data_IF_686496860191
#
_entry.id   IF_686496860191
#
_cell.length_a   1.000
_cell.length_b   1.000
_cell.length_c   1.000
_cell.angle_alpha   90.00
_cell.angle_beta   90.00
_cell.angle_gamma   90.00
#
_symmetry.space_group_name_H-M   'P 1'
#
loop_
_entity.id
_entity.type
_entity.pdbx_description
1 polymer ?
#
# COMPACT_ATOMS: atom_id res chain seq x y z
N UNK A 1 26.79 53.71 23.74
CA UNK A 1 26.34 52.89 23.70
C UNK A 1 25.26 52.99 22.86
N UNK A 2 24.79 52.30 21.92
CA UNK A 2 23.78 51.95 21.06
C UNK A 2 22.85 51.13 21.22
N UNK A 3 21.38 51.07 21.97
CA UNK A 3 20.84 49.87 22.26
C UNK A 3 20.50 49.20 20.57
N UNK A 4 21.19 47.67 21.18
CA UNK A 4 20.92 46.70 20.11
C UNK A 4 19.54 46.05 19.77
N UNK A 5 18.62 46.73 18.73
CA UNK A 5 17.11 46.63 18.08
C UNK A 5 17.14 44.75 18.00
N UNK A 6 16.57 44.19 18.83
CA UNK A 6 16.58 43.21 19.42
C UNK A 6 15.17 42.34 18.33
N UNK A 7 14.44 42.90 17.87
CA UNK A 7 13.15 42.74 17.53
C UNK A 7 13.22 42.14 15.76
N UNK A 8 14.34 42.00 15.05
CA UNK A 8 14.20 42.10 14.05
C UNK A 8 14.95 40.51 13.71
N UNK A 9 15.73 39.69 14.55
CA UNK A 9 16.33 38.70 14.58
C UNK A 9 15.43 38.39 14.66
N UNK A 10 14.36 37.97 15.70
CA UNK A 10 13.45 36.89 16.01
C UNK A 10 12.57 36.02 14.89
N UNK A 11 11.80 36.89 14.09
CA UNK A 11 10.47 37.18 12.56
C UNK A 11 11.41 36.07 11.64
N UNK A 12 12.87 35.68 11.42
CA UNK A 12 13.48 35.10 10.84
C UNK A 12 14.21 33.18 11.16
N UNK A 13 14.00 33.89 12.60
CA UNK A 13 14.53 32.36 13.57
C UNK A 13 13.15 31.19 13.47
N UNK A 14 11.68 32.12 13.22
CA UNK A 14 10.38 31.38 13.22
C UNK A 14 10.32 31.01 12.12
N UNK A 15 10.39 31.65 11.52
CA UNK A 15 10.17 30.80 9.80
C UNK A 15 10.80 29.59 9.31
N UNK A 16 12.07 29.58 9.30
CA UNK A 16 12.87 28.48 9.57
C UNK A 16 12.22 27.54 10.30
N UNK A 17 11.98 27.34 11.81
CA UNK A 17 11.77 26.39 12.37
C UNK A 17 10.46 26.06 12.10
N UNK A 18 9.74 26.51 11.17
CA UNK A 18 7.90 25.96 10.66
C UNK A 18 8.12 25.20 9.46
N UNK A 19 9.37 25.41 8.80
CA UNK A 19 9.78 24.24 7.79
C UNK A 19 9.98 23.32 7.67
N UNK A 20 10.95 22.68 8.97
CA UNK A 20 11.25 20.98 9.55
C UNK A 20 10.26 20.54 10.24
N UNK A 21 8.47 21.06 9.77
CA UNK A 21 7.69 19.97 9.72
C UNK A 21 7.67 19.68 8.48
N UNK A 22 8.42 19.13 7.37
CA UNK A 22 8.02 18.52 6.75
C UNK A 22 7.45 17.08 6.46
N UNK A 23 5.97 16.99 6.43
CA UNK A 23 5.35 15.67 6.50
C UNK A 23 5.83 14.59 6.02
N UNK A 24 6.26 13.49 7.07
CA UNK A 24 7.16 12.41 6.67
C UNK A 24 5.67 11.68 6.06
N UNK A 25 5.47 11.96 4.75
CA UNK A 25 4.03 11.34 3.95
C UNK A 25 4.80 10.10 3.54
N UNK A 26 4.82 8.62 4.46
CA UNK A 26 5.27 7.27 3.75
C UNK A 26 4.64 7.14 2.79
N UNK A 27 5.55 6.34 1.80
CA UNK A 27 4.98 5.88 0.49
C UNK A 27 4.44 4.66 0.52
N UNK A 28 2.85 4.35 -0.59
CA UNK A 28 2.31 3.27 -0.47
C UNK A 28 3.70 2.30 -0.83
N UNK A 29 3.43 0.73 0.09
CA UNK A 29 4.44 -0.12 -0.30
C UNK A 29 3.46 -0.72 -1.49
N UNK A 30 4.42 -1.45 -2.51
CA UNK A 30 4.01 -2.18 -3.27
C UNK A 30 4.31 -3.56 -3.42
N UNK A 31 3.41 -4.61 -3.75
CA UNK A 31 4.29 -6.17 -3.51
C UNK A 31 3.78 -6.75 -5.18
N UNK A 32 4.51 -7.75 -5.91
CA UNK A 32 4.18 -8.14 -6.80
C UNK A 32 4.15 -10.06 -6.69
N UNK A 33 3.28 -10.78 -6.86
CA UNK A 33 2.94 -12.36 -7.25
C UNK A 33 2.91 -12.54 -8.73
N UNK A 34 3.67 -13.27 -8.78
CA UNK A 34 3.42 -14.14 -10.36
C UNK A 34 3.54 -15.99 -10.10
N UNK A 35 2.63 -16.27 -11.00
CA UNK A 35 2.25 -17.22 -10.80
C UNK A 35 1.20 -18.02 -11.71
N UNK A 36 1.11 -19.43 -12.25
CA UNK A 36 0.12 -20.04 -13.04
C UNK A 36 -1.15 -20.24 -12.07
N UNK A 37 -2.32 -19.85 -12.61
CA UNK A 37 -3.35 -19.91 -11.30
C UNK A 37 -4.20 -21.18 -11.52
N UNK A 38 -4.41 -22.08 -10.51
CA UNK A 38 -4.66 -23.13 -10.63
C UNK A 38 -6.59 -23.26 -11.16
N UNK A 39 -6.88 -22.32 -11.18
CA UNK A 39 -8.68 -22.27 -10.71
C UNK A 39 -9.34 -21.88 -9.66
N UNK A 40 -8.58 -22.47 -8.74
CA UNK A 40 -9.24 -21.57 -7.26
C UNK A 40 -9.25 -20.38 -7.14
N UNK A 41 -9.76 -19.39 -5.88
CA UNK A 41 -10.29 -18.47 -5.85
C UNK A 41 -8.66 -18.06 -4.83
N UNK A 42 -8.05 -16.99 -5.55
CA UNK A 42 -6.96 -16.06 -5.23
C UNK A 42 -7.61 -15.43 -3.56
N UNK A 43 -6.40 -16.06 -2.33
CA UNK A 43 -6.69 -15.31 -1.14
C UNK A 43 -5.74 -14.74 -0.24
N UNK A 44 -6.32 -13.21 0.25
CA UNK A 44 -4.35 -12.50 0.90
C UNK A 44 -5.47 -12.25 2.01
N UNK A 45 -4.68 -12.50 3.19
CA UNK A 45 -4.81 -11.91 4.33
C UNK A 45 -4.65 -10.13 4.38
N UNK A 46 -5.69 -9.09 4.71
CA UNK A 46 -5.43 -8.12 4.80
C UNK A 46 -5.63 -7.05 5.92
N UNK A 47 -4.56 -7.41 6.78
CA UNK A 47 -4.89 -7.04 8.12
C UNK A 47 -5.44 -5.55 8.71
N UNK A 48 -6.20 -5.94 10.25
CA UNK A 48 -6.61 -3.94 10.32
C UNK A 48 -5.19 -3.50 10.73
N UNK A 49 -5.32 -2.48 10.60
CA UNK A 49 -4.00 -1.46 11.18
C UNK A 49 -4.57 -1.46 12.67
N UNK A 50 -3.55 -1.27 13.71
CA UNK A 50 -3.31 -1.16 15.32
C UNK A 50 -4.49 -0.17 15.44
N UNK A 51 -4.39 1.07 14.61
CA UNK A 51 -4.98 2.75 15.77
C UNK A 51 -6.08 3.20 14.45
N UNK A 52 -6.58 1.97 13.59
CA UNK A 52 -7.69 2.87 12.56
C UNK A 52 -8.47 1.61 12.25
N UNK A 53 -9.84 2.17 12.03
CA UNK A 53 -10.83 0.95 11.12
C UNK A 53 -10.70 1.43 9.80
N UNK A 54 -9.25 0.35 9.70
CA UNK A 54 -8.45 1.05 8.14
C UNK A 54 -7.73 -0.44 7.93
N UNK A 55 -7.73 -0.90 6.85
CA UNK A 55 -7.12 -1.87 6.57
C UNK A 55 -6.00 -1.39 5.34
N UNK A 56 -4.96 -3.09 5.21
CA UNK A 56 -3.57 -2.64 5.14
C UNK A 56 -4.05 -2.73 3.59
N UNK A 57 -4.64 -3.34 2.91
CA UNK A 57 -4.46 -3.08 0.93
C UNK A 57 -5.25 -1.66 0.77
N UNK A 58 -4.73 -0.83 -0.32
CA UNK A 58 -5.69 0.18 -0.62
C UNK A 58 -6.20 -0.51 -1.81
N UNK A 59 -5.39 -1.12 -3.15
CA UNK A 59 -5.48 -1.35 -4.72
C UNK A 59 -4.66 -2.62 -4.64
N UNK A 60 -5.58 -3.67 -5.77
CA UNK A 60 -5.24 -4.99 -6.29
C UNK A 60 -5.25 -4.67 -7.80
N UNK A 61 -4.51 -5.02 -7.89
CA UNK A 61 -4.33 -5.47 -9.84
C UNK A 61 -4.39 -6.59 -10.45
N UNK A 62 -4.78 -6.92 -11.95
CA UNK A 62 -3.97 -8.65 -12.13
C UNK A 62 -3.86 -8.38 -13.76
N UNK A 63 -2.71 -8.83 -13.89
CA UNK A 63 -2.23 -8.42 -15.23
C UNK A 63 -2.41 -6.83 -15.41
N UNK A 64 -2.42 -5.76 -14.51
CA UNK A 64 -2.82 -4.39 -15.07
C UNK A 64 -3.85 -3.87 -14.79
N UNK A 65 -4.93 -4.76 -14.75
CA UNK A 65 -6.09 -4.20 -14.77
C UNK A 65 -6.40 -4.76 -13.20
N UNK A 66 -7.19 -3.32 -12.85
CA UNK A 66 -7.66 -2.86 -11.71
C UNK A 66 -8.93 -3.63 -11.12
N UNK A 67 -8.83 -4.91 -9.30
CA UNK A 67 -9.65 -5.53 -9.60
C UNK A 67 -10.93 -4.92 -8.44
N UNK A 68 -11.88 -5.61 -8.49
CA UNK A 68 -12.81 -4.82 -7.24
C UNK A 68 -13.16 -5.77 -6.15
N UNK A 69 -12.74 -5.55 -4.65
CA UNK A 69 -13.13 -6.33 -3.78
C UNK A 69 -13.37 -5.62 -2.66
N UNK A 70 -13.92 -6.23 -1.76
CA UNK A 70 -14.15 -5.41 -0.09
C UNK A 70 -12.84 -5.28 0.41
N UNK A 71 -11.67 -4.54 0.51
CA UNK A 71 -10.80 -3.82 0.96
C UNK A 71 -11.22 -3.53 2.39
N UNK A 72 -12.14 -3.22 2.69
CA UNK A 72 -12.56 -3.26 4.26
C UNK A 72 -13.12 -4.74 5.01
N UNK A 73 -11.82 -5.18 5.03
CA UNK A 73 -12.20 -6.83 5.60
C UNK A 73 -10.69 -7.74 5.57
N UNK A 74 -10.82 -8.18 6.64
CA UNK A 74 -9.73 -8.87 6.92
C UNK A 74 -9.35 -10.27 6.20
N UNK A 75 -10.25 -10.53 5.68
CA UNK A 75 -10.03 -11.71 4.38
C UNK A 75 -10.04 -10.95 2.67
N UNK A 76 -9.27 -10.85 1.90
CA UNK A 76 -9.65 -10.82 0.52
C UNK A 76 -9.66 -12.04 -0.50
N UNK A 77 -10.84 -12.29 -1.10
CA UNK A 77 -11.03 -13.58 -2.34
C UNK A 77 -11.57 -12.57 -3.30
N UNK A 78 -11.09 -13.30 -4.50
CA UNK A 78 -11.34 -13.23 -6.04
C UNK A 78 -11.10 -14.12 -6.75
N UNK A 79 -12.02 -14.51 -7.50
CA UNK A 79 -11.91 -15.61 -8.46
C UNK A 79 -11.21 -14.58 -10.02
N UNK A 80 -10.47 -14.78 -10.59
CA UNK A 80 -9.86 -14.33 -11.65
C UNK A 80 -10.69 -14.93 -12.83
N UNK A 81 -11.24 -15.58 -13.34
CA UNK A 81 -12.34 -15.85 -14.23
C UNK A 81 -12.87 -14.55 -14.69
N UNK A 82 -13.96 -13.86 -13.36
CA UNK A 82 -14.31 -12.74 -13.65
C UNK A 82 -13.50 -11.31 -13.92
N UNK A 83 -12.47 -11.74 -13.99
CA UNK A 83 -11.48 -10.58 -14.96
C UNK A 83 -11.43 -11.38 -16.69
N UNK A 84 -11.65 -12.53 -16.72
CA UNK A 84 -11.58 -12.61 -18.14
C UNK A 84 -10.62 -14.08 -18.19
N UNK A 85 -9.58 -14.55 -17.03
CA UNK A 85 -8.61 -15.44 -16.97
C UNK A 85 -9.23 -16.88 -17.31
N UNK A 86 -8.43 -17.76 -17.07
CA UNK A 86 -8.60 -19.44 -17.01
C UNK A 86 -7.66 -19.44 -16.58
N UNK A 87 -7.90 -21.27 -16.05
CA UNK A 87 -6.85 -21.79 -15.47
C UNK A 87 -5.21 -22.13 -16.45
N UNK A 88 -4.90 -22.20 -15.85
CA UNK A 88 -3.11 -22.46 -16.62
C UNK A 88 -2.81 -21.03 -16.78
N UNK A 89 -3.55 -20.10 -16.49
CA UNK A 89 -2.99 -18.82 -17.62
C UNK A 89 -1.67 -17.57 -15.99
N UNK A 90 -0.79 -17.67 -16.83
CA UNK A 90 -0.06 -16.83 -15.80
C UNK A 90 -0.47 -15.12 -15.35
N UNK A 91 -0.75 -15.11 -14.24
CA UNK A 91 -1.13 -13.89 -13.33
C UNK A 91 0.42 -13.39 -13.09
N UNK A 92 0.32 -11.90 -12.72
CA UNK A 92 0.74 -10.61 -12.42
C UNK A 92 -0.32 -10.31 -10.83
N UNK A 93 -0.21 -10.22 -10.04
CA UNK A 93 -0.41 -9.95 -9.03
C UNK A 93 0.01 -8.58 -8.12
N UNK A 94 -0.72 -7.45 -8.25
CA UNK A 94 -0.05 -6.39 -7.73
C UNK A 94 -1.10 -6.00 -6.37
N UNK A 95 -0.18 -5.80 -5.30
CA UNK A 95 -0.84 -5.77 -4.08
C UNK A 95 -0.10 -3.62 -3.61
N UNK A 96 -1.07 -2.75 -3.28
CA UNK A 96 -0.49 -1.63 -3.55
C UNK A 96 -1.17 -1.36 -1.87
N UNK A 97 -0.39 -1.12 -0.61
CA UNK A 97 -0.39 -1.58 0.45
C UNK A 97 -0.32 -0.18 0.98
N UNK A 98 -0.34 0.21 2.18
CA UNK A 98 -0.02 1.00 3.47
C UNK A 98 1.55 0.21 3.84
N UNK A 99 2.01 1.39 4.22
CA UNK A 99 3.31 1.25 4.48
C UNK A 99 3.75 1.16 5.96
N UNK A 100 2.96 0.88 6.89
CA UNK A 100 2.62 0.46 8.35
C UNK A 100 1.90 -0.72 8.09
N UNK A 101 1.73 -1.53 7.21
CA UNK A 101 1.25 -2.86 7.45
C UNK A 101 1.93 -3.60 6.19
N UNK A 102 1.60 -4.86 6.42
CA UNK A 102 2.17 -6.16 5.44
C UNK A 102 0.62 -6.90 5.12
N UNK A 103 0.37 -7.02 4.31
CA UNK A 103 -0.68 -8.12 3.29
C UNK A 103 0.16 -9.71 3.57
N UNK A 104 -0.16 -10.79 3.39
CA UNK A 104 0.23 -11.99 3.51
C UNK A 104 -0.86 -12.85 1.78
N UNK A 105 -0.17 -13.16 1.31
CA UNK A 105 -0.78 -13.95 0.28
C UNK A 105 -0.35 -15.29 0.71
N UNK A 106 -1.47 -16.21 0.24
CA UNK A 106 -1.91 -17.33 0.43
C UNK A 106 -2.31 -18.83 -0.63
N UNK A 107 -2.06 -17.54 -1.72
CA UNK A 107 -2.24 -19.36 -2.43
C UNK A 107 -1.15 -19.68 -3.32
N UNK A 108 -1.31 -20.83 -3.78
CA UNK A 108 -0.54 -21.70 -4.00
C UNK A 108 -0.28 -21.74 -5.60
N UNK A 109 0.95 -22.23 -6.03
CA UNK A 109 1.47 -21.44 -7.36
C UNK A 109 2.10 -20.44 -8.02
N UNK A 110 2.16 -19.20 -7.27
CA UNK A 110 2.72 -17.94 -6.92
C UNK A 110 3.61 -17.49 -6.10
N UNK A 111 4.64 -16.72 -6.48
CA UNK A 111 6.14 -16.66 -5.92
C UNK A 111 6.28 -15.30 -6.48
N UNK A 112 6.19 -14.66 -4.87
CA UNK A 112 6.49 -13.16 -4.85
C UNK A 112 7.80 -12.43 -5.32
N UNK A 113 7.69 -11.31 -6.39
CA UNK A 113 8.94 -11.06 -6.83
C UNK A 113 9.55 -9.87 -5.99
N UNK A 114 10.70 -10.22 -5.62
CA UNK A 114 11.75 -8.63 -4.92
C UNK A 114 11.97 -8.12 -6.25
N UNK A 115 12.26 -6.89 -5.60
CA UNK A 115 13.17 -6.01 -6.85
C UNK A 115 14.46 -5.63 -6.01
#
# INVERSE_FOLDING_TARGET
>A
MRPFNTSKQYIFTIIFGLLVLAATARKPKTSYFTGKWDGNMVQINNPQKANKNDFCIKKMYVNGKKIKVNYKSQGIEFDPSTYGFKEGDELLIQIVSNDDCEPTFHSEGFIPQRD
#
